data_IF_454755116388
#
_entry.id   IF_454755116388
#
_cell.length_a   1.000
_cell.length_b   1.000
_cell.length_c   1.000
_cell.angle_alpha   90.00
_cell.angle_beta   90.00
_cell.angle_gamma   90.00
#
_symmetry.space_group_name_H-M   'P 1'
#
loop_
_entity.id
_entity.type
_entity.pdbx_description
1 polymer ?
#
# COMPACT_ATOMS: atom_id res chain seq x y z
N UNK A 1 54.91 21.87 6.16
CA UNK A 1 53.93 21.08 6.72
C UNK A 1 52.23 21.53 6.43
N UNK A 2 51.62 20.45 5.82
CA UNK A 2 50.18 20.78 5.06
C UNK A 2 49.23 20.33 6.21
N UNK A 3 48.13 21.56 6.64
CA UNK A 3 47.63 21.72 7.85
C UNK A 3 46.63 20.82 7.43
N UNK A 4 46.65 19.47 8.16
CA UNK A 4 45.59 18.71 7.91
C UNK A 4 43.79 19.98 8.73
N UNK A 5 43.06 19.85 7.46
CA UNK A 5 41.61 20.52 8.36
C UNK A 5 41.13 19.44 8.80
N UNK A 6 40.56 19.69 9.88
CA UNK A 6 39.88 18.43 10.59
C UNK A 6 37.98 19.34 10.10
N UNK A 7 38.02 18.16 9.04
CA UNK A 7 36.51 18.45 8.58
C UNK A 7 35.45 17.55 9.11
N UNK A 8 35.62 16.55 11.08
CA UNK A 8 34.86 16.50 11.51
C UNK A 8 33.59 17.22 11.86
N UNK A 9 33.48 18.43 12.46
CA UNK A 9 32.86 19.46 12.61
C UNK A 9 31.24 19.59 11.66
N UNK A 10 32.26 19.73 10.70
CA UNK A 10 31.18 19.87 9.58
C UNK A 10 30.60 18.71 8.95
N UNK A 11 31.78 17.61 9.10
CA UNK A 11 30.70 16.36 8.78
C UNK A 11 29.62 15.97 10.12
N UNK A 12 29.52 16.11 11.12
CA UNK A 12 28.36 16.26 12.39
C UNK A 12 27.52 17.22 11.62
N UNK A 13 27.62 18.19 12.02
CA UNK A 13 26.24 19.61 11.09
C UNK A 13 25.80 18.66 10.03
N UNK A 14 26.50 18.10 8.82
CA UNK A 14 25.77 17.62 7.62
C UNK A 14 25.05 16.29 8.07
N UNK A 15 25.06 15.39 9.11
CA UNK A 15 24.94 14.39 9.39
C UNK A 15 23.75 14.38 10.19
N UNK A 16 23.27 15.91 10.84
CA UNK A 16 22.49 15.85 11.91
C UNK A 16 21.31 16.99 10.74
N UNK A 17 21.63 17.10 9.53
CA UNK A 17 20.56 17.99 9.01
C UNK A 17 20.12 17.06 8.52
N UNK A 18 20.80 15.94 7.55
CA UNK A 18 20.25 14.78 7.03
C UNK A 18 19.33 14.23 7.80
N UNK A 19 19.73 13.63 8.95
CA UNK A 19 19.12 12.80 10.44
C UNK A 19 17.51 13.46 10.01
N UNK A 20 17.74 14.86 10.53
CA UNK A 20 16.08 16.03 10.61
C UNK A 20 15.59 15.58 9.24
N UNK A 21 15.88 16.05 8.08
CA UNK A 21 15.49 15.76 6.77
C UNK A 21 14.63 14.59 6.71
N UNK A 22 15.60 13.54 6.81
CA UNK A 22 14.95 11.80 6.43
C UNK A 22 13.75 11.89 7.24
N UNK A 23 14.09 12.51 8.73
CA UNK A 23 12.94 12.33 9.91
C UNK A 23 11.43 12.59 9.59
N UNK A 24 11.60 14.41 8.80
CA UNK A 24 10.41 15.24 7.86
C UNK A 24 9.62 14.15 6.91
N UNK A 25 10.53 13.66 5.92
CA UNK A 25 10.01 12.90 5.18
C UNK A 25 9.79 11.62 5.62
N UNK A 26 10.02 11.02 6.35
CA UNK A 26 9.17 9.72 7.28
C UNK A 26 7.65 9.98 7.86
N UNK A 27 7.91 11.56 8.28
CA UNK A 27 6.83 11.53 9.22
C UNK A 27 5.39 11.61 8.40
N UNK A 28 5.96 12.68 7.07
CA UNK A 28 5.12 13.56 5.98
C UNK A 28 4.51 12.11 4.98
N UNK A 29 5.59 11.07 4.52
CA UNK A 29 5.19 9.89 4.34
C UNK A 29 4.19 8.50 4.95
N UNK A 30 4.39 8.62 6.47
CA UNK A 30 3.45 7.68 7.64
C UNK A 30 1.66 9.06 7.00
N UNK A 31 1.98 10.00 7.25
CA UNK A 31 0.52 10.61 7.57
C UNK A 31 0.30 10.57 6.14
N UNK A 32 1.11 10.74 4.81
CA UNK A 32 -0.23 10.51 3.88
C UNK A 32 -0.90 9.10 3.67
N UNK A 33 0.01 8.32 4.11
CA UNK A 33 -0.39 6.87 3.80
C UNK A 33 -1.00 6.24 4.78
N UNK A 34 -1.69 6.99 6.16
CA UNK A 34 -2.34 6.27 7.11
C UNK A 34 -3.60 7.64 6.87
N UNK A 35 -3.60 8.39 6.55
CA UNK A 35 -4.63 9.18 6.30
C UNK A 35 -5.57 9.70 5.12
N UNK A 36 -4.73 9.24 4.12
CA UNK A 36 -5.88 9.49 2.77
C UNK A 36 -5.42 8.62 2.18
N UNK A 37 -4.45 7.19 1.78
CA UNK A 37 -4.30 6.26 0.85
C UNK A 37 -4.96 5.12 1.63
N UNK A 38 -4.63 4.52 3.30
CA UNK A 38 -4.80 3.35 4.05
C UNK A 38 -6.52 3.47 4.14
N UNK A 39 -7.06 4.49 4.23
CA UNK A 39 -8.37 4.42 4.75
C UNK A 39 -9.17 4.68 3.39
N UNK A 40 -8.85 4.73 2.32
CA UNK A 40 -9.29 5.05 0.90
C UNK A 40 -9.36 3.91 0.49
N UNK A 41 -8.31 3.05 0.91
CA UNK A 41 -7.91 2.08 -0.17
C UNK A 41 -8.83 1.06 0.54
N UNK A 42 -8.91 0.86 1.89
CA UNK A 42 -9.25 -0.38 2.84
C UNK A 42 -11.08 -0.59 3.19
N UNK A 43 -11.40 1.10 3.35
CA UNK A 43 -13.13 0.90 3.30
C UNK A 43 -13.83 0.79 2.28
N UNK A 44 -14.65 -0.17 2.93
CA UNK A 44 -15.83 -0.47 1.48
C UNK A 44 -16.84 0.62 1.48
N UNK A 45 -16.78 0.76 0.16
CA UNK A 45 -17.50 2.08 -0.51
C UNK A 45 -18.60 1.60 -1.55
N UNK A 46 -20.16 2.03 -1.56
CA UNK A 46 -20.85 1.47 -2.22
C UNK A 46 -20.85 1.79 -3.24
N UNK A 47 -20.60 1.09 -4.42
CA UNK A 47 -19.90 1.64 -5.51
C UNK A 47 -21.09 0.67 -6.18
N UNK A 48 -21.67 1.28 -7.58
CA UNK A 48 -22.36 1.33 -8.85
C UNK A 48 -21.30 0.63 -9.42
N UNK A 49 -21.65 -0.88 -10.08
CA UNK A 49 -21.10 -2.15 -10.73
C UNK A 49 -21.93 -2.53 -11.83
N UNK A 50 -21.42 -2.89 -13.49
CA UNK A 50 -22.08 -3.05 -14.38
C UNK A 50 -21.43 -4.49 -14.54
N UNK A 51 -22.79 -5.49 -14.52
CA UNK A 51 -21.69 -6.92 -14.77
C UNK A 51 -21.09 -6.76 -16.40
N UNK A 52 -20.41 -7.65 -16.44
CA UNK A 52 -19.59 -8.07 -17.67
C UNK A 52 -19.87 -9.38 -18.40
N UNK A 53 -19.59 -10.16 -17.14
CA UNK A 53 -20.37 -11.42 -17.25
C UNK A 53 -20.21 -12.61 -15.73
N UNK A 54 -20.20 -13.47 -16.14
CA UNK A 54 -20.44 -14.44 -14.62
C UNK A 54 -19.92 -15.80 -14.97
N UNK A 55 -18.89 -15.77 -13.80
CA UNK A 55 -18.14 -16.98 -14.27
C UNK A 55 -17.78 -18.32 -12.72
N UNK A 56 -17.80 -19.18 -13.11
CA UNK A 56 -17.61 -20.24 -11.94
C UNK A 56 -16.54 -20.70 -11.55
N UNK A 57 -15.66 -20.39 -10.42
CA UNK A 57 -14.15 -21.29 -10.47
C UNK A 57 -14.17 -21.86 -9.27
N UNK A 58 -13.36 -22.76 -9.41
CA UNK A 58 -12.71 -23.36 -8.53
C UNK A 58 -12.05 -23.07 -7.52
N UNK A 59 -12.29 -22.85 -6.24
CA UNK A 59 -11.39 -22.56 -5.24
C UNK A 59 -11.07 -23.75 -4.20
N UNK A 60 -9.74 -23.45 -4.19
CA UNK A 60 -9.46 -24.56 -3.02
C UNK A 60 -8.88 -24.29 -1.57
N UNK A 61 -9.98 -24.64 -0.92
CA UNK A 61 -9.46 -23.96 0.40
C UNK A 61 -8.56 -25.08 1.33
N UNK A 62 -7.14 -24.54 1.69
CA UNK A 62 -6.77 -25.38 2.94
C UNK A 62 -7.25 -25.35 4.17
N UNK A 63 -7.76 -26.17 5.10
CA UNK A 63 -7.78 -25.99 6.36
C UNK A 63 -7.70 -27.41 7.13
N UNK A 64 -6.70 -26.83 8.47
CA UNK A 64 -6.05 -27.92 8.74
C UNK A 64 -5.58 -28.78 7.98
N UNK A 65 -4.14 -28.73 7.08
CA UNK A 65 -3.58 -29.67 6.37
C UNK A 65 -4.76 -30.26 5.40
N UNK A 66 -5.93 -30.09 5.20
CA UNK A 66 -6.75 -30.99 4.19
C UNK A 66 -7.43 -29.16 3.69
N UNK A 67 -6.79 -29.96 2.06
CA UNK A 67 -7.90 -28.66 0.77
C UNK A 67 -8.66 -29.40 -0.12
N UNK A 68 -10.21 -28.72 0.19
CA UNK A 68 -11.20 -29.03 -0.01
C UNK A 68 -11.17 -28.13 -1.85
N UNK A 69 -12.04 -28.57 -2.47
CA UNK A 69 -12.35 -27.56 -3.57
C UNK A 69 -13.77 -27.41 -3.72
N UNK A 70 -13.78 -26.04 -3.89
CA UNK A 70 -15.34 -25.50 -3.98
C UNK A 70 -15.23 -24.61 -4.88
N UNK A 71 -16.70 -24.99 -5.75
CA UNK A 71 -17.44 -23.86 -6.85
C UNK A 71 -17.73 -22.36 -6.16
N UNK A 72 -17.13 -21.63 -6.72
CA UNK A 72 -17.67 -20.36 -6.16
C UNK A 72 -17.91 -19.56 -7.36
N UNK A 73 -19.35 -19.05 -7.01
CA UNK A 73 -20.28 -18.09 -8.47
C UNK A 73 -19.42 -16.62 -8.31
N UNK A 74 -18.90 -16.05 -9.33
CA UNK A 74 -18.34 -15.06 -9.34
C UNK A 74 -18.24 -13.94 -10.76
N UNK A 75 -18.85 -13.15 -10.22
CA UNK A 75 -19.21 -12.30 -11.10
C UNK A 75 -17.76 -11.11 -11.70
N UNK A 76 -18.17 -10.89 -13.03
CA UNK A 76 -16.81 -9.91 -13.68
C UNK A 76 -17.54 -8.75 -13.77
N UNK A 77 -17.47 -7.97 -13.19
CA UNK A 77 -17.57 -6.42 -13.05
C UNK A 77 -16.85 -5.18 -13.47
N UNK A 78 -17.62 -4.12 -13.71
CA UNK A 78 -16.72 -3.03 -14.11
C UNK A 78 -17.40 -1.81 -12.82
N UNK A 79 -16.46 -1.14 -12.15
CA UNK A 79 -17.01 -0.30 -11.39
C UNK A 79 -17.11 1.02 -12.45
N UNK A 80 -18.68 1.84 -12.12
CA UNK A 80 -18.30 2.87 -12.65
C UNK A 80 -17.55 4.46 -12.32
N UNK A 81 -17.04 4.71 -13.26
CA UNK A 81 -15.82 5.96 -13.92
C UNK A 81 -14.49 4.64 -13.78
N UNK A 82 -14.32 3.90 -13.88
CA UNK A 82 -13.42 2.75 -13.92
C UNK A 82 -13.47 1.97 -15.54
N UNK A 83 -12.35 1.39 -16.31
CA UNK A 83 -12.09 1.06 -17.25
C UNK A 83 -12.13 -0.32 -16.87
N UNK A 84 -10.96 -0.83 -16.11
CA UNK A 84 -10.74 -2.11 -15.53
C UNK A 84 -11.79 -3.02 -14.77
N UNK A 85 -11.64 -4.23 -14.96
CA UNK A 85 -12.83 -4.91 -14.54
C UNK A 85 -11.82 -6.03 -13.65
N UNK A 86 -13.08 -6.39 -12.03
CA UNK A 86 -12.62 -7.12 -11.41
C UNK A 86 -13.52 -8.58 -11.01
N UNK A 87 -12.99 -9.38 -10.60
CA UNK A 87 -13.95 -10.63 -9.88
C UNK A 87 -14.46 -10.56 -8.31
N UNK A 88 -15.61 -10.60 -8.68
CA UNK A 88 -16.22 -10.65 -7.10
C UNK A 88 -17.28 -11.78 -6.95
N UNK A 89 -16.85 -12.18 -5.93
CA UNK A 89 -17.71 -13.63 -5.53
C UNK A 89 -18.77 -13.58 -4.75
N UNK A 90 -19.85 -13.72 -5.20
CA UNK A 90 -21.61 -13.40 -5.10
C UNK A 90 -22.27 -15.03 -4.29
N UNK A 91 -23.20 -14.69 -3.83
CA UNK A 91 -24.09 -15.57 -3.64
C UNK A 91 -25.22 -16.06 -4.90
N UNK A 92 -25.70 -17.40 -4.95
CA UNK A 92 -26.45 -17.60 -6.19
C UNK A 92 -27.74 -17.00 -6.35
N UNK A 93 -28.93 -16.36 -6.02
CA UNK A 93 -29.17 -15.68 -6.47
C UNK A 93 -28.87 -14.31 -6.97
N UNK A 94 -27.79 -13.60 -6.49
CA UNK A 94 -26.97 -12.13 -7.04
C UNK A 94 -26.56 -13.05 -8.03
N UNK A 95 -25.66 -13.94 -8.33
CA UNK A 95 -25.05 -14.65 -9.66
C UNK A 95 -26.80 -14.71 -10.73
N UNK A 96 -27.64 -15.51 -10.20
CA UNK A 96 -28.55 -15.67 -11.39
C UNK A 96 -29.54 -14.42 -11.90
N UNK A 97 -29.50 -13.67 -11.21
CA UNK A 97 -30.15 -12.00 -11.40
C UNK A 97 -28.84 -11.16 -12.31
N UNK A 98 -27.49 -11.84 -12.07
CA UNK A 98 -26.75 -10.80 -12.99
C UNK A 98 -26.98 -10.69 -14.61
N UNK A 99 -27.11 -11.48 -15.23
CA UNK A 99 -27.56 -11.55 -16.82
C UNK A 99 -28.74 -12.48 -16.96
N UNK A 100 -29.93 -11.75 -16.99
CA UNK A 100 -31.05 -12.12 -17.25
C UNK A 100 -31.48 -11.84 -19.21
N UNK A 101 -31.94 -13.21 -19.45
CA UNK A 101 -31.99 -13.04 -21.08
C UNK A 101 -31.00 -12.27 -22.05
N UNK A 102 -29.57 -12.78 -21.83
CA UNK A 102 -28.77 -11.61 -22.13
C UNK A 102 -28.72 -10.14 -21.78
N UNK A 103 -29.44 -9.62 -21.12
CA UNK A 103 -29.20 -8.28 -20.59
C UNK A 103 -28.68 -8.30 -19.28
N UNK A 104 -27.17 -7.51 -19.29
CA UNK A 104 -26.20 -7.41 -18.31
C UNK A 104 -26.74 -6.24 -17.02
N UNK A 105 -27.33 -6.77 -15.86
CA UNK A 105 -27.97 -6.02 -14.76
C UNK A 105 -26.52 -5.04 -14.00
N UNK A 106 -27.16 -3.99 -13.71
CA UNK A 106 -26.36 -3.36 -12.51
C UNK A 106 -26.50 -3.53 -11.40
N UNK A 107 -25.18 -3.50 -10.31
CA UNK A 107 -25.58 -4.05 -8.79
C UNK A 107 -24.90 -2.53 -8.11
N UNK A 108 -25.64 -2.69 -7.12
CA UNK A 108 -24.07 -1.74 -6.02
C UNK A 108 -23.53 -3.15 -5.06
N UNK A 109 -22.70 -2.56 -4.80
CA UNK A 109 -21.64 -3.64 -4.02
C UNK A 109 -20.75 -2.78 -2.83
N UNK A 110 -20.48 -2.95 -1.48
CA UNK A 110 -19.94 -2.51 -0.90
C UNK A 110 -18.46 -3.32 -1.24
N UNK A 111 -17.54 -2.75 -1.83
CA UNK A 111 -16.41 -2.88 -2.01
C UNK A 111 -15.11 -2.10 -1.71
N UNK A 112 -14.18 -2.71 -1.15
CA UNK A 112 -12.98 -1.56 -1.20
C UNK A 112 -12.26 -0.98 -2.17
N UNK A 113 -11.87 0.12 -2.90
CA UNK A 113 -10.96 0.55 -3.54
C UNK A 113 -9.97 -0.35 -3.98
N UNK A 114 -9.27 -0.97 -3.29
CA UNK A 114 -8.20 -2.06 -3.44
C UNK A 114 -8.63 -2.57 -4.37
N UNK A 115 -10.26 -3.50 -4.30
CA UNK A 115 -10.71 -4.08 -5.28
C UNK A 115 -10.89 -3.67 -6.62
N UNK A 116 -11.23 -2.99 -6.91
CA UNK A 116 -11.90 -2.69 -8.04
C UNK A 116 -11.03 -1.19 -8.71
N UNK A 117 -10.09 -0.74 -7.90
CA UNK A 117 -9.39 0.80 -8.03
C UNK A 117 -8.18 -0.05 -8.97
N UNK A 118 -7.71 0.95 -10.27
CA UNK A 118 -6.46 0.88 -10.90
C UNK A 118 -5.61 0.17 -10.43
N UNK A 119 -4.34 -0.36 -10.81
CA UNK A 119 -3.49 -1.57 -10.52
C UNK A 119 -2.38 -0.09 -10.31
N UNK A 120 -2.15 0.76 -10.76
CA UNK A 120 -1.36 2.12 -10.31
C UNK A 120 -1.41 2.44 -9.02
N UNK A 121 -2.71 2.66 -8.04
CA UNK A 121 -3.66 2.93 -6.84
C UNK A 121 -1.97 1.83 -5.67
N UNK A 122 -1.82 0.43 -6.22
CA UNK A 122 -1.08 -0.39 -5.68
C UNK A 122 0.16 -0.02 -5.37
N UNK A 123 0.62 0.38 -6.78
CA UNK A 123 2.11 0.86 -7.34
C UNK A 123 2.75 2.09 -6.48
N UNK A 124 1.57 2.99 -6.62
CA UNK A 124 1.95 4.54 -5.14
C UNK A 124 1.85 3.91 -4.08
N UNK A 125 1.32 2.47 -3.12
CA UNK A 125 1.61 2.04 -2.05
C UNK A 125 2.87 1.85 -2.24
N UNK A 126 3.08 0.82 -2.89
CA UNK A 126 4.45 0.09 -2.85
C UNK A 126 5.84 1.31 -2.76
N UNK A 127 5.30 2.21 -3.73
CA UNK A 127 6.53 3.19 -3.98
C UNK A 127 6.25 3.81 -2.50
N UNK A 128 4.98 4.32 -1.57
CA UNK A 128 5.43 4.80 -0.53
C UNK A 128 5.93 4.13 0.83
N UNK A 129 5.79 3.01 1.08
CA UNK A 129 6.74 2.24 1.55
C UNK A 129 7.95 2.09 1.69
N UNK A 130 8.18 2.00 -0.16
CA UNK A 130 9.78 1.81 -0.17
C UNK A 130 10.47 3.19 0.37
N UNK A 131 9.83 4.11 -0.03
CA UNK A 131 10.39 5.62 0.30
C UNK A 131 10.23 5.90 1.90
N UNK A 132 9.02 5.37 2.59
CA UNK A 132 9.23 5.48 3.97
C UNK A 132 10.03 4.46 4.77
N UNK A 133 10.51 3.90 4.38
CA UNK A 133 11.64 2.47 4.58
C UNK A 133 12.95 3.31 4.46
N UNK A 134 13.29 3.40 3.42
CA UNK A 134 14.63 4.19 2.78
C UNK A 134 14.67 5.59 3.68
N UNK A 135 13.60 6.29 4.32
CA UNK A 135 13.73 7.39 5.26
C UNK A 135 14.08 7.00 6.71
N UNK A 136 13.50 6.20 7.05
CA UNK A 136 13.66 5.36 8.28
C UNK A 136 14.97 4.76 8.35
N UNK A 137 15.48 4.09 7.15
CA UNK A 137 16.50 3.26 7.48
C UNK A 137 18.29 4.71 7.45
N UNK A 138 17.79 5.49 6.57
CA UNK A 138 18.35 7.25 6.63
C UNK A 138 18.74 7.57 8.03
N UNK A 139 17.53 7.79 8.70
CA UNK A 139 17.14 8.70 9.72
C UNK A 139 18.05 7.63 10.82
N UNK A 140 17.73 6.49 11.34
CA UNK A 140 18.61 5.82 12.11
C UNK A 140 20.32 5.71 12.14
N UNK A 141 20.64 5.73 10.79
CA UNK A 141 22.53 5.69 10.58
C UNK A 141 22.95 6.60 10.89
N UNK A 142 22.15 8.24 10.24
CA UNK A 142 22.42 9.37 10.47
C UNK A 142 22.41 10.28 11.72
N UNK A 143 21.08 9.16 12.42
CA UNK A 143 21.48 9.69 14.08
C UNK A 143 22.30 8.68 15.24
N UNK A 144 22.76 7.64 14.35
CA UNK A 144 23.63 6.46 15.08
C UNK A 144 25.25 7.40 15.03
N UNK A 145 24.89 7.87 13.40
CA UNK A 145 26.88 8.42 13.38
C UNK A 145 26.77 9.92 14.33
N UNK A 146 25.50 10.75 13.99
CA UNK A 146 25.73 12.04 15.00
C UNK A 146 25.92 11.99 16.20
N UNK A 147 25.27 11.25 16.99
CA UNK A 147 25.44 10.10 18.53
C UNK A 147 26.35 10.08 18.64
N UNK A 148 27.52 8.64 18.05
CA UNK A 148 28.46 8.53 18.26
C UNK A 148 29.61 10.02 17.75
N UNK A 149 29.80 10.50 17.01
CA UNK A 149 30.34 11.69 16.79
C UNK A 149 30.43 12.47 18.29
N UNK A 150 29.15 12.81 18.79
CA UNK A 150 29.17 13.83 19.52
C UNK A 150 30.03 12.89 21.00
N UNK A 151 29.72 11.36 21.30
CA UNK A 151 30.07 11.20 22.41
C UNK A 151 32.05 10.91 22.56
N UNK A 152 32.68 10.50 20.82
CA UNK A 152 33.82 10.38 20.69
C UNK A 152 34.29 11.78 21.08
N UNK A 153 33.38 12.73 20.83
CA UNK A 153 34.48 14.23 21.06
C UNK A 153 34.26 14.66 22.65
N UNK A 154 33.39 13.99 23.68
CA UNK A 154 32.79 13.86 24.62
C UNK A 154 34.55 13.37 25.30
N UNK A 155 34.33 12.56 25.22
CA UNK A 155 35.74 11.22 25.60
C UNK A 155 37.48 11.72 25.19
N UNK A 156 37.30 12.68 24.02
CA UNK A 156 38.38 12.96 24.01
C UNK A 156 39.10 14.58 24.49
N UNK A 157 38.31 14.85 25.38
CA UNK A 157 38.95 15.90 26.54
C UNK A 157 39.19 15.04 27.92
#
# INVERSE_FOLDING_TARGET
MPTIIDLRPEIEKISGRIAIVALLILCLCIKVYTTQFWHDMNVDHRVKCKVIDRIVEDETITQNGNSTTKKVNKLVLQAEGFNNTFKLAVDTPTWNRAIINGVKNTFYFNISRAEYGPWHNQLICVLLLLVTGSSGCSFIVYSVRYITSIISHNNGK
#
